data_IF_303733683424
#
_entry.id   IF_303733683424
#
_cell.length_a   1.000
_cell.length_b   1.000
_cell.length_c   1.000
_cell.angle_alpha   90.00
_cell.angle_beta   90.00
_cell.angle_gamma   90.00
#
_symmetry.space_group_name_H-M   'P 1'
#
loop_
_entity.id
_entity.type
_entity.pdbx_description
1 polymer ?
#
# COMPACT_ATOMS: atom_id res chain seq x y z
N UNK A 1 -28.07 -42.05 -57.84
CA UNK A 1 -28.12 -41.29 -56.54
C UNK A 1 -27.05 -41.12 -56.14
N UNK A 2 -25.90 -40.53 -55.64
CA UNK A 2 -24.51 -40.55 -54.78
C UNK A 2 -24.65 -39.83 -53.74
N UNK A 3 -24.42 -40.78 -52.62
CA UNK A 3 -24.27 -40.53 -51.28
C UNK A 3 -23.20 -39.54 -50.58
N UNK A 4 -23.39 -38.23 -50.23
CA UNK A 4 -22.31 -37.72 -49.46
C UNK A 4 -22.48 -37.56 -47.90
N UNK A 5 -21.54 -38.63 -48.02
CA UNK A 5 -21.16 -38.23 -46.40
C UNK A 5 -20.43 -37.46 -45.93
N UNK A 6 -21.11 -36.48 -45.32
CA UNK A 6 -20.36 -35.67 -44.49
C UNK A 6 -19.12 -36.22 -43.29
N UNK A 7 -17.87 -36.47 -44.28
CA UNK A 7 -17.26 -36.65 -42.71
C UNK A 7 -16.15 -35.67 -42.62
N UNK A 8 -16.94 -34.85 -41.53
CA UNK A 8 -16.51 -33.86 -41.27
C UNK A 8 -15.09 -34.37 -40.23
N UNK A 9 -14.24 -33.98 -40.21
CA UNK A 9 -12.79 -34.88 -39.75
C UNK A 9 -12.74 -34.72 -38.46
N UNK A 10 -13.08 -35.78 -37.69
CA UNK A 10 -13.38 -35.81 -36.63
C UNK A 10 -11.83 -35.53 -35.25
N UNK A 11 -10.65 -35.71 -36.30
CA UNK A 11 -9.33 -35.61 -35.96
C UNK A 11 -9.35 -34.19 -35.86
N UNK A 12 -9.63 -33.06 -36.29
CA UNK A 12 -9.64 -31.88 -36.72
C UNK A 12 -10.80 -31.09 -34.95
N UNK A 13 -11.67 -31.52 -34.97
CA UNK A 13 -13.06 -31.20 -34.41
C UNK A 13 -12.39 -31.61 -32.95
N UNK A 14 -11.65 -32.88 -32.77
CA UNK A 14 -11.26 -33.38 -31.33
C UNK A 14 -10.21 -32.26 -30.89
N UNK A 15 -9.19 -31.50 -31.96
CA UNK A 15 -8.05 -31.16 -31.55
C UNK A 15 -8.41 -29.43 -31.27
N UNK A 16 -9.69 -29.03 -31.96
CA UNK A 16 -10.35 -28.03 -31.99
C UNK A 16 -10.78 -27.77 -30.25
N UNK A 17 -11.14 -28.74 -30.26
CA UNK A 17 -11.70 -29.29 -28.81
C UNK A 17 -10.83 -29.16 -27.75
N UNK A 18 -9.72 -29.74 -27.19
CA UNK A 18 -8.21 -29.68 -27.03
C UNK A 18 -7.82 -28.26 -27.04
N UNK A 19 -8.17 -27.79 -27.95
CA UNK A 19 -7.16 -26.22 -27.98
C UNK A 19 -8.25 -25.18 -26.83
N UNK A 20 -9.33 -25.18 -27.36
CA UNK A 20 -10.27 -24.66 -26.59
C UNK A 20 -10.20 -24.97 -25.24
N UNK A 21 -10.30 -26.23 -24.37
CA UNK A 21 -10.40 -26.70 -23.22
C UNK A 21 -9.04 -26.03 -22.62
N UNK A 22 -7.87 -26.17 -23.47
CA UNK A 22 -6.58 -26.56 -22.84
C UNK A 22 -5.85 -24.11 -22.31
N UNK A 23 -6.61 -23.41 -23.27
CA UNK A 23 -6.88 -21.86 -23.52
C UNK A 23 -7.97 -21.73 -22.56
N UNK A 24 -9.14 -22.14 -22.15
CA UNK A 24 -9.91 -21.83 -20.53
C UNK A 24 -9.52 -22.44 -19.49
N UNK A 25 -8.50 -23.53 -19.51
CA UNK A 25 -7.63 -23.84 -18.14
C UNK A 25 -6.47 -22.70 -18.03
N UNK A 26 -6.16 -22.14 -19.17
CA UNK A 26 -5.05 -21.24 -19.21
C UNK A 26 -5.20 -19.84 -18.53
N UNK A 27 -6.48 -19.64 -18.96
CA UNK A 27 -7.36 -18.75 -17.97
C UNK A 27 -7.58 -18.53 -16.74
N UNK A 28 -8.34 -20.07 -16.50
CA UNK A 28 -8.62 -19.83 -14.71
C UNK A 28 -7.29 -19.96 -14.07
N UNK A 29 -5.96 -20.84 -14.56
CA UNK A 29 -5.07 -20.33 -13.65
C UNK A 29 -4.26 -18.61 -14.14
N UNK A 30 -4.50 -17.89 -14.92
CA UNK A 30 -4.52 -16.65 -14.68
C UNK A 30 -5.09 -16.32 -13.76
N UNK A 31 -6.48 -16.22 -13.35
CA UNK A 31 -7.66 -15.83 -13.06
C UNK A 31 -7.42 -15.35 -11.09
N UNK A 32 -6.21 -16.53 -10.44
CA UNK A 32 -6.15 -16.72 -9.16
C UNK A 32 -4.81 -15.96 -8.77
N UNK A 33 -4.56 -14.74 -9.68
CA UNK A 33 -3.23 -14.37 -9.34
C UNK A 33 -4.37 -12.51 -8.47
N UNK A 34 -4.79 -12.50 -7.81
CA UNK A 34 -5.19 -11.21 -6.93
C UNK A 34 -5.72 -11.58 -6.01
N UNK A 35 -4.92 -11.49 -4.98
CA UNK A 35 -4.99 -12.02 -3.23
C UNK A 35 -4.88 -10.18 -3.03
N UNK A 36 -6.34 -9.91 -3.38
CA UNK A 36 -6.86 -8.36 -2.88
C UNK A 36 -6.75 -8.95 -1.04
N UNK A 37 -6.11 -8.39 -0.19
CA UNK A 37 -5.76 -8.30 0.97
C UNK A 37 -7.07 -6.91 1.48
N UNK A 38 -7.93 -7.26 1.56
CA UNK A 38 -8.72 -5.83 1.93
C UNK A 38 -8.24 -5.35 3.20
N UNK A 39 -7.97 -4.32 2.40
CA UNK A 39 -7.31 -3.00 3.09
C UNK A 39 -8.14 -2.34 4.12
N UNK A 40 -7.75 -3.24 5.22
CA UNK A 40 -7.83 -2.63 6.76
C UNK A 40 -6.79 -2.14 7.63
N UNK A 41 -5.55 -1.22 6.15
CA UNK A 41 -4.18 -1.76 6.30
C UNK A 41 -3.45 -0.69 7.51
N UNK A 42 -4.28 0.04 8.08
CA UNK A 42 -3.22 0.66 8.89
C UNK A 42 -4.21 0.29 10.40
N UNK A 43 -4.73 -0.34 10.71
CA UNK A 43 -5.47 -0.85 12.09
C UNK A 43 -4.65 -1.88 12.22
N UNK A 44 -3.92 -2.70 11.55
CA UNK A 44 -3.48 -4.12 11.55
C UNK A 44 -1.88 -3.86 12.26
N UNK A 45 -1.19 -3.16 11.57
CA UNK A 45 0.32 -2.81 11.66
C UNK A 45 0.47 -2.35 13.76
N UNK A 46 1.25 -3.55 14.13
CA UNK A 46 1.84 -3.09 15.50
C UNK A 46 3.43 -3.17 15.47
N UNK A 47 3.13 -2.09 16.65
CA UNK A 47 4.95 -1.60 16.62
C UNK A 47 5.27 -2.12 17.73
N UNK A 48 6.57 -2.57 17.95
CA UNK A 48 7.42 -2.90 18.87
C UNK A 48 7.43 -2.05 19.98
N UNK A 49 8.19 -2.04 21.04
CA UNK A 49 9.07 -0.87 22.12
C UNK A 49 10.27 -0.18 21.39
N UNK A 50 10.84 -0.53 20.57
CA UNK A 50 12.05 -0.50 20.24
C UNK A 50 12.16 -1.03 18.65
N UNK A 51 13.63 -0.15 18.22
CA UNK A 51 14.06 -0.88 16.77
C UNK A 51 13.03 -0.77 15.46
N UNK A 52 12.14 0.51 15.47
CA UNK A 52 11.38 0.34 14.49
C UNK A 52 11.97 0.33 13.34
N UNK A 53 11.27 -0.02 12.51
CA UNK A 53 11.83 -0.18 11.17
C UNK A 53 11.06 0.30 9.77
N UNK A 54 11.66 1.43 9.12
CA UNK A 54 10.89 2.21 8.54
C UNK A 54 10.23 1.18 7.85
N UNK A 55 10.52 0.29 6.70
CA UNK A 55 9.77 -0.36 5.72
C UNK A 55 9.19 -1.57 6.07
N UNK A 56 9.10 -1.77 7.49
CA UNK A 56 8.09 -3.00 8.26
C UNK A 56 7.09 -2.45 8.89
N UNK A 57 6.94 -1.45 9.65
CA UNK A 57 6.10 0.15 10.75
C UNK A 57 5.87 0.50 9.83
N UNK A 58 6.48 2.07 9.82
CA UNK A 58 6.71 3.15 9.41
C UNK A 58 5.61 3.01 7.89
N UNK A 59 6.10 2.60 6.69
CA UNK A 59 5.28 2.67 5.81
C UNK A 59 4.33 1.89 5.43
N UNK A 60 4.17 0.70 5.77
CA UNK A 60 3.18 0.03 6.12
C UNK A 60 1.97 0.70 6.97
N UNK A 61 2.26 1.87 7.74
CA UNK A 61 1.13 2.10 7.90
C UNK A 61 0.85 3.83 7.51
N UNK A 62 1.89 4.59 7.12
CA UNK A 62 1.46 5.59 6.11
C UNK A 62 1.20 5.46 5.05
N UNK A 63 1.17 4.42 4.03
CA UNK A 63 0.81 4.22 2.87
C UNK A 63 -0.56 4.14 2.68
N UNK A 64 -1.44 3.53 3.21
CA UNK A 64 -2.95 3.37 3.12
C UNK A 64 -3.67 4.81 4.29
N UNK A 65 -2.62 5.17 5.28
CA UNK A 65 -3.55 6.30 5.78
C UNK A 65 -3.26 8.02 5.46
N UNK A 66 -2.08 8.37 4.60
CA UNK A 66 -1.75 9.37 3.99
C UNK A 66 -1.33 9.30 2.81
N UNK A 67 -0.12 8.47 2.48
CA UNK A 67 0.02 8.43 0.91
C UNK A 67 -0.89 7.35 -0.23
N UNK A 68 -1.88 8.19 0.21
CA UNK A 68 -2.49 7.46 -1.14
C UNK A 68 -3.28 8.85 -2.13
N UNK A 69 -3.32 8.38 -3.26
CA UNK A 69 -4.27 9.71 -4.37
C UNK A 69 -5.72 9.95 -3.96
N UNK A 70 -5.32 11.58 -3.86
CA UNK A 70 -6.15 12.55 -3.39
C UNK A 70 -5.80 13.07 -2.21
N UNK A 71 -4.32 12.28 -1.32
CA UNK A 71 -4.39 12.98 -0.03
C UNK A 71 -2.07 13.08 -0.52
N UNK A 72 -1.38 12.92 -0.18
CA UNK A 72 -0.03 12.79 -0.56
C UNK A 72 0.93 11.95 -1.11
N UNK A 73 0.55 11.00 -2.20
CA UNK A 73 0.66 10.59 -3.38
C UNK A 73 1.67 11.21 -4.29
N UNK A 74 2.72 10.46 -5.39
CA UNK A 74 3.66 11.16 -6.22
C UNK A 74 2.23 12.20 -7.11
N UNK A 75 1.47 11.54 -7.23
CA UNK A 75 0.17 12.29 -8.29
C UNK A 75 -0.46 13.54 -7.72
N UNK A 76 -0.79 13.00 -6.31
CA UNK A 76 -1.91 13.53 -5.61
C UNK A 76 -0.69 14.27 -4.17
N UNK A 77 -0.32 15.64 -4.28
CA UNK A 77 0.77 16.41 -3.20
C UNK A 77 -0.34 16.92 -2.50
N UNK A 78 -1.73 16.47 -1.73
CA UNK A 78 -2.49 17.79 -1.13
C UNK A 78 -1.37 18.84 -0.09
N UNK A 79 -1.40 20.17 -0.79
CA UNK A 79 -0.66 20.76 0.67
C UNK A 79 0.57 20.94 0.25
N UNK A 80 0.95 20.61 -1.15
CA UNK A 80 2.19 20.68 -1.76
C UNK A 80 3.03 19.71 -1.38
N UNK A 81 2.84 18.73 -0.45
CA UNK A 81 3.28 17.85 0.28
C UNK A 81 3.24 16.78 -0.15
N UNK A 82 4.44 15.51 -0.68
CA UNK A 82 4.93 14.12 -1.47
C UNK A 82 5.36 13.38 0.08
N UNK A 83 4.62 12.40 0.38
CA UNK A 83 5.35 11.43 1.53
C UNK A 83 4.80 9.96 0.82
N UNK A 84 5.80 9.64 0.04
CA UNK A 84 5.76 8.71 -0.83
C UNK A 84 6.45 7.32 -0.34
N UNK A 85 7.72 8.13 0.44
CA UNK A 85 9.00 7.14 0.23
C UNK A 85 9.93 7.57 1.60
N UNK A 86 11.00 7.44 1.65
CA UNK A 86 11.84 7.34 2.97
C UNK A 86 12.01 9.01 3.30
N UNK A 87 12.68 9.50 1.46
CA UNK A 87 13.34 10.98 1.20
C UNK A 87 12.25 11.89 0.96
N UNK A 88 11.25 11.09 0.72
CA UNK A 88 10.57 12.51 0.83
C UNK A 88 9.95 13.09 2.25
N UNK A 89 9.93 12.39 3.01
CA UNK A 89 9.98 13.56 4.94
C UNK A 89 10.71 14.00 4.67
N UNK A 90 11.83 14.27 4.06
CA UNK A 90 13.15 15.37 4.30
C UNK A 90 12.95 16.15 3.71
N UNK A 91 12.46 16.21 2.41
CA UNK A 91 12.58 17.24 1.30
C UNK A 91 11.77 19.03 2.07
N UNK A 92 12.65 19.63 1.06
CA UNK A 92 12.04 21.22 1.41
C UNK A 92 10.62 21.36 1.90
N UNK A 93 9.81 21.12 1.04
CA UNK A 93 8.13 20.95 1.05
C UNK A 93 8.20 20.32 2.04
N UNK A 94 8.65 19.28 2.95
CA UNK A 94 8.63 18.78 4.41
C UNK A 94 9.41 19.29 5.60
N UNK A 95 10.03 19.76 5.31
CA UNK A 95 10.42 20.57 6.29
C UNK A 95 10.17 20.54 7.84
N UNK A 96 10.67 20.16 8.75
CA UNK A 96 10.17 19.98 10.14
C UNK A 96 8.37 18.65 10.41
N UNK A 97 8.63 17.94 9.19
CA UNK A 97 7.40 16.82 9.27
C UNK A 97 8.06 15.69 10.23
N UNK A 98 9.18 15.22 9.76
CA UNK A 98 10.38 14.40 10.72
C UNK A 98 11.52 15.37 11.34
N UNK A 99 11.70 15.14 12.53
CA UNK A 99 13.01 15.53 12.84
C UNK A 99 13.53 14.94 13.95
N UNK A 100 14.53 14.18 12.91
CA UNK A 100 15.59 12.95 13.97
C UNK A 100 15.40 12.98 15.65
N UNK A 101 15.65 12.46 16.13
CA UNK A 101 15.71 12.48 17.48
C UNK A 101 15.11 13.48 18.62
N UNK A 102 13.95 13.98 17.27
CA UNK A 102 12.54 14.85 18.44
C UNK A 102 11.55 14.78 18.06
N UNK A 103 10.88 13.99 18.30
CA UNK A 103 9.69 13.54 18.53
C UNK A 103 8.62 14.84 18.18
N UNK A 104 8.68 15.36 19.73
CA UNK A 104 7.72 16.44 20.15
C UNK A 104 7.94 17.61 19.25
N UNK A 105 9.37 18.22 18.66
CA UNK A 105 9.37 19.06 17.71
C UNK A 105 8.87 18.55 16.12
N UNK A 106 8.58 17.16 15.78
CA UNK A 106 8.29 16.60 14.65
C UNK A 106 6.55 16.71 14.37
N UNK A 107 6.21 17.85 13.15
CA UNK A 107 4.71 17.97 12.57
C UNK A 107 3.83 16.42 12.80
N UNK A 108 4.40 15.36 12.03
CA UNK A 108 4.32 14.02 11.85
C UNK A 108 3.75 13.87 13.54
N UNK A 109 4.18 13.78 14.56
CA UNK A 109 3.90 13.43 16.07
C UNK A 109 2.49 14.28 16.35
N UNK A 110 2.76 15.37 16.05
CA UNK A 110 1.96 16.79 16.62
C UNK A 110 0.64 16.18 15.79
N UNK A 111 0.29 16.37 14.84
CA UNK A 111 -0.82 15.56 13.64
C UNK A 111 -1.56 14.66 14.28
N UNK A 112 -0.53 13.49 14.63
CA UNK A 112 -1.10 12.38 15.40
C UNK A 112 -1.77 12.30 16.35
N UNK A 113 -1.00 13.24 17.32
CA UNK A 113 -1.72 13.41 19.07
C UNK A 113 -3.10 14.47 18.56
N UNK A 114 -3.28 14.81 17.71
CA UNK A 114 -4.11 16.03 17.61
C UNK A 114 -3.87 17.35 17.94
N UNK A 115 -2.12 17.61 18.61
CA UNK A 115 -2.06 18.78 18.80
C UNK A 115 -1.57 19.97 17.97
N UNK A 116 -1.89 19.41 16.31
CA UNK A 116 -2.29 20.22 14.81
C UNK A 116 -3.31 19.73 14.39
N UNK A 117 -4.31 20.63 13.26
CA UNK A 117 -5.58 20.54 13.18
C UNK A 117 -5.13 20.02 11.40
N UNK A 118 -5.38 18.92 11.06
CA UNK A 118 -5.30 18.31 9.61
C UNK A 118 -6.82 17.83 9.00
N UNK A 119 -6.77 17.88 7.84
CA UNK A 119 -7.75 17.22 6.66
C UNK A 119 -8.33 16.26 6.09
N UNK A 120 -8.73 15.66 6.26
CA UNK A 120 -9.30 14.73 7.23
C UNK A 120 -8.77 14.98 8.65
N UNK A 121 -9.59 14.59 9.72
CA UNK A 121 -8.86 14.68 10.91
C UNK A 121 -8.03 13.24 11.19
N UNK A 122 -6.73 13.14 10.92
CA UNK A 122 -5.79 12.01 10.75
C UNK A 122 -5.92 11.06 12.01
N UNK A 123 -5.69 11.64 13.27
CA UNK A 123 -5.40 11.07 14.85
C UNK A 123 -6.64 10.15 15.09
N UNK A 124 -7.79 10.14 14.41
CA UNK A 124 -8.95 9.29 13.92
C UNK A 124 -8.20 8.23 13.69
N UNK A 125 -8.04 7.90 12.84
CA UNK A 125 -7.14 6.90 11.85
C UNK A 125 -6.06 6.04 12.09
N UNK A 126 -5.82 6.38 13.27
CA UNK A 126 -4.73 5.53 14.25
C UNK A 126 -4.35 5.28 15.57
N UNK A 127 -4.27 4.22 15.91
CA UNK A 127 -4.75 4.04 17.73
C UNK A 127 -2.82 4.19 18.15
N UNK A 128 -3.09 3.94 19.65
CA UNK A 128 -1.94 4.30 21.05
C UNK A 128 -0.91 3.96 20.17
N UNK A 129 -0.89 2.56 20.30
CA UNK A 129 0.36 1.79 19.59
C UNK A 129 0.73 2.15 18.36
N UNK A 130 -0.08 2.43 16.97
CA UNK A 130 1.36 3.38 16.27
C UNK A 130 1.38 4.41 16.37
N UNK A 131 0.50 5.40 17.11
CA UNK A 131 1.22 6.98 17.58
C UNK A 131 2.62 6.73 17.97
N UNK A 132 2.32 5.74 19.55
CA UNK A 132 3.92 5.52 20.25
C UNK A 132 5.26 4.82 19.32
N UNK A 133 4.45 4.02 18.50
CA UNK A 133 5.41 3.32 17.45
C UNK A 133 6.04 4.58 16.52
N UNK A 134 5.39 5.33 16.22
CA UNK A 134 5.19 6.75 15.24
C UNK A 134 6.83 7.51 16.32
N UNK A 135 6.25 7.67 16.98
CA UNK A 135 7.31 8.83 17.87
C UNK A 135 8.42 7.77 18.52
N UNK A 136 8.04 6.52 18.37
CA UNK A 136 9.39 5.92 18.75
C UNK A 136 10.68 6.10 17.56
N UNK A 137 9.74 5.47 16.43
CA UNK A 137 11.40 5.58 15.52
C UNK A 137 11.60 6.73 14.98
N UNK A 138 10.36 8.05 15.75
CA UNK A 138 11.78 9.69 15.21
C UNK A 138 12.57 9.21 16.67
N UNK A 139 12.15 8.81 18.00
CA UNK A 139 13.34 8.87 19.08
C UNK A 139 14.62 8.37 18.31
N UNK A 140 14.50 6.92 17.30
CA UNK A 140 15.85 6.35 17.47
C UNK A 140 16.65 6.70 16.12
N UNK A 141 15.63 8.26 15.80
CA UNK A 141 17.07 8.89 14.93
C UNK A 141 15.96 8.75 13.47
N UNK A 142 14.88 8.14 12.93
CA UNK A 142 14.06 8.31 11.98
C UNK A 142 15.01 7.44 10.95
N UNK A 143 15.16 6.18 10.94
CA UNK A 143 16.28 5.45 10.40
C UNK A 143 15.31 4.89 9.13
N UNK A 144 15.87 4.82 7.99
CA UNK A 144 15.40 4.00 6.68
C UNK A 144 16.36 2.37 7.06
N UNK A 145 15.47 1.57 7.70
CA UNK A 145 16.00 0.20 7.99
C UNK A 145 14.67 -0.82 8.03
#
# INVERSE_FOLDING_TARGET
>A
MKNIANTMNLKNFKKNCVFTFAALLVAYFFSISCNSETITGSSNVVFPDSLISFQNHIYPLIKPTCSYQGCHSDETQAGGRRITDYFSYFETNNLGLVIPSKPDNSVLVQLLDGRLPHYPYVYWRVNENQKNGVRQWILEGAKNN
#
